data_IF_843231376179
#
_entry.id   IF_843231376179
#
_cell.length_a   1.000
_cell.length_b   1.000
_cell.length_c   1.000
_cell.angle_alpha   90.00
_cell.angle_beta   90.00
_cell.angle_gamma   90.00
#
_symmetry.space_group_name_H-M   'P 1'
#
loop_
_entity.id
_entity.type
_entity.pdbx_description
1 polymer ?
#
# COMPACT_ATOMS: atom_id res chain seq x y z
N UNK A 1 11.75 13.32 -4.76
CA UNK A 1 11.28 12.26 -5.41
C UNK A 1 10.32 11.82 -5.63
N UNK A 2 10.43 10.70 -6.02
CA UNK A 2 9.91 9.92 -7.21
C UNK A 2 8.89 8.87 -6.48
N UNK A 3 7.72 9.02 -6.93
CA UNK A 3 6.81 8.29 -6.73
C UNK A 3 6.56 7.52 -8.41
N UNK A 4 6.11 5.82 -7.77
CA UNK A 4 5.21 4.87 -8.91
C UNK A 4 4.05 4.57 -8.54
N UNK A 5 3.38 5.48 -9.67
CA UNK A 5 1.40 4.54 -9.23
C UNK A 5 1.86 3.21 -9.68
N UNK A 6 0.73 2.48 -8.90
CA UNK A 6 0.81 1.08 -9.04
C UNK A 6 -0.66 0.85 -9.68
N UNK A 7 -0.85 0.35 -11.17
CA UNK A 7 -2.01 0.04 -12.19
C UNK A 7 -2.72 -1.00 -11.27
N UNK A 8 -3.24 -1.13 -10.55
CA UNK A 8 -3.91 -2.73 -9.70
C UNK A 8 -5.11 -2.20 -8.95
N UNK A 9 -6.13 -2.44 -8.92
CA UNK A 9 -6.93 -2.55 -7.71
C UNK A 9 -6.82 -3.44 -6.79
N UNK A 10 -6.15 -2.93 -5.75
CA UNK A 10 -5.97 -3.63 -4.49
C UNK A 10 -7.24 -4.02 -3.56
N UNK A 11 -7.01 -5.00 -2.65
CA UNK A 11 -7.73 -5.90 -1.47
C UNK A 11 -7.02 -5.98 -0.14
N UNK A 12 -7.75 -5.53 0.30
CA UNK A 12 -7.14 -5.59 1.93
C UNK A 12 -7.81 -6.71 2.02
N UNK A 13 -7.58 -7.51 3.13
CA UNK A 13 -8.23 -8.64 3.87
C UNK A 13 -7.27 -9.17 5.01
N UNK A 14 -7.93 -10.30 5.74
CA UNK A 14 -7.14 -11.53 6.24
C UNK A 14 -7.70 -12.76 5.95
N UNK A 15 -6.77 -13.82 6.53
CA UNK A 15 -6.98 -14.94 6.28
C UNK A 15 -6.70 -15.89 7.35
N UNK A 16 -7.59 -17.06 7.50
CA UNK A 16 -7.45 -18.22 9.20
C UNK A 16 -5.92 -18.32 8.95
N UNK A 17 -5.12 -18.85 7.73
CA UNK A 17 -4.22 -19.70 7.25
C UNK A 17 -3.71 -19.03 5.78
N UNK A 18 -2.52 -19.62 5.97
CA UNK A 18 -1.28 -19.32 5.02
C UNK A 18 -1.71 -20.49 3.85
N UNK A 19 -2.41 -21.33 4.22
CA UNK A 19 -2.28 -22.29 2.76
C UNK A 19 -3.20 -21.47 2.37
N UNK A 20 -4.26 -20.71 2.40
CA UNK A 20 -4.79 -19.79 1.88
C UNK A 20 -4.86 -18.94 0.53
N UNK A 21 -3.70 -18.75 1.04
CA UNK A 21 -2.89 -17.56 0.21
C UNK A 21 -1.62 -17.83 -0.67
N UNK A 22 -2.19 -17.69 -2.35
CA UNK A 22 -1.55 -17.85 -3.30
C UNK A 22 0.26 -17.22 -3.76
N UNK A 23 0.69 -18.06 -2.79
CA UNK A 23 2.21 -17.68 -2.58
C UNK A 23 3.36 -17.45 -4.16
N UNK A 24 2.19 -18.01 -5.12
CA UNK A 24 2.92 -17.61 -6.50
C UNK A 24 2.23 -16.35 -7.38
N UNK A 25 1.38 -15.46 -6.65
CA UNK A 25 0.94 -14.57 -7.27
C UNK A 25 1.94 -13.41 -7.34
N UNK A 26 1.52 -12.95 -8.40
CA UNK A 26 2.94 -11.81 -9.11
C UNK A 26 2.64 -10.73 -8.21
N UNK A 27 2.13 -10.41 -7.44
CA UNK A 27 2.16 -9.24 -6.67
C UNK A 27 1.37 -9.09 -5.14
N UNK A 28 1.98 -9.21 -4.18
CA UNK A 28 1.25 -9.48 -3.17
C UNK A 28 2.27 -8.83 -1.74
N UNK A 29 1.28 -8.59 -0.91
CA UNK A 29 1.93 -8.20 0.62
C UNK A 29 1.22 -9.38 1.82
N UNK A 30 2.12 -9.90 2.37
CA UNK A 30 1.81 -10.78 3.91
C UNK A 30 2.44 -10.55 5.06
N UNK A 31 1.91 -10.55 6.36
CA UNK A 31 2.00 -10.35 7.19
C UNK A 31 1.68 -11.15 8.21
N UNK A 32 2.47 -12.03 8.44
CA UNK A 32 1.35 -12.86 9.78
C UNK A 32 2.28 -12.52 11.23
N UNK A 33 1.29 -12.86 12.22
CA UNK A 33 1.67 -12.00 13.51
C UNK A 33 0.95 -13.27 14.58
N UNK A 34 1.18 -12.89 16.01
CA UNK A 34 0.57 -13.64 16.86
C UNK A 34 -0.60 -13.40 16.93
N UNK A 35 -1.76 -12.31 16.56
CA UNK A 35 -2.82 -12.27 16.17
C UNK A 35 -3.52 -12.05 14.50
N UNK A 36 -2.61 -12.44 13.94
CA UNK A 36 -3.82 -11.84 12.19
C UNK A 36 -2.38 -12.49 11.60
N UNK A 37 -2.91 -12.97 10.13
CA UNK A 37 -2.59 -12.83 9.17
C UNK A 37 -3.29 -12.12 7.79
N UNK A 38 -2.52 -11.22 7.57
CA UNK A 38 -3.10 -9.80 6.89
C UNK A 38 -2.48 -10.04 5.21
N UNK A 39 -3.15 -9.61 4.32
CA UNK A 39 -2.97 -9.88 2.98
C UNK A 39 -3.31 -8.52 2.31
N UNK A 40 -2.38 -8.32 1.41
CA UNK A 40 -2.60 -7.32 0.17
C UNK A 40 -2.68 -7.85 -0.67
N UNK A 41 -3.23 -7.77 -1.85
CA UNK A 41 -3.37 -8.60 -3.19
C UNK A 41 -3.98 -7.88 -4.14
N UNK A 42 -3.91 -8.23 -5.73
CA UNK A 42 -4.65 -7.53 -6.37
C UNK A 42 -6.51 -8.31 -6.19
N UNK A 43 -7.23 -7.10 -6.12
CA UNK A 43 -8.72 -7.78 -6.07
C UNK A 43 -8.74 -9.43 -7.06
N UNK A 44 -8.89 -9.74 -7.83
CA UNK A 44 -8.89 -10.87 -8.77
C UNK A 44 -8.19 -12.00 -8.44
N UNK A 45 -6.90 -11.60 -7.20
CA UNK A 45 -6.49 -12.80 -6.35
C UNK A 45 -6.57 -12.81 -5.20
N UNK A 46 -8.08 -12.40 -4.56
CA UNK A 46 -8.52 -12.58 -3.43
C UNK A 46 -8.45 -13.93 -3.14
N UNK A 47 -8.30 -14.73 -2.09
CA UNK A 47 -8.31 -15.87 -1.76
C UNK A 47 -10.29 -15.77 -1.68
N UNK A 48 -10.77 -17.53 -1.89
CA UNK A 48 -12.31 -17.58 -1.48
C UNK A 48 -12.74 -17.46 0.25
N UNK A 49 -11.54 -17.84 0.57
CA UNK A 49 -12.09 -17.96 2.10
C UNK A 49 -11.24 -16.52 2.64
N UNK A 50 -11.76 -15.43 3.16
CA UNK A 50 -11.37 -14.82 3.98
C UNK A 50 -12.50 -14.30 4.73
N UNK A 51 -12.04 -13.75 6.34
CA UNK A 51 -12.42 -13.65 7.84
C UNK A 51 -12.45 -12.05 7.40
N UNK A 52 -11.82 -11.09 7.11
CA UNK A 52 -12.35 -9.98 6.68
C UNK A 52 -11.59 -9.48 5.39
N UNK A 53 -12.37 -8.42 4.40
CA UNK A 53 -12.41 -8.13 3.09
C UNK A 53 -12.54 -6.90 3.20
N UNK A 54 -11.42 -5.93 2.60
CA UNK A 54 -12.30 -4.69 2.51
C UNK A 54 -11.10 -4.31 1.16
N UNK A 55 -12.23 -4.00 -0.66
CA UNK A 55 -11.83 -3.87 -1.48
C UNK A 55 -11.76 -2.57 -1.89
N UNK A 56 -11.56 -2.25 -3.15
CA UNK A 56 -11.23 -0.78 -3.38
C UNK A 56 -9.82 0.19 -3.39
N UNK A 57 -9.20 -0.16 -2.96
CA UNK A 57 -7.72 0.40 -2.73
C UNK A 57 -6.90 0.81 -3.83
N UNK A 58 -6.36 1.75 -4.00
CA UNK A 58 -5.56 2.21 -5.11
C UNK A 58 -3.41 2.06 -3.92
N UNK A 59 -2.91 1.78 -4.93
CA UNK A 59 -1.13 1.95 -4.56
C UNK A 59 -0.74 3.01 -4.88
N UNK A 60 0.31 3.56 -4.40
CA UNK A 60 1.90 3.76 -5.06
C UNK A 60 3.18 3.57 -4.37
N UNK A 61 4.32 4.05 -4.79
CA UNK A 61 5.60 3.66 -4.16
C UNK A 61 6.49 4.57 -4.03
N UNK A 62 7.07 4.84 -3.19
CA UNK A 62 8.36 5.65 -3.34
C UNK A 62 9.53 4.91 -4.13
N UNK A 63 9.83 5.82 -5.48
CA UNK A 63 10.79 4.98 -6.36
C UNK A 63 12.10 4.87 -5.65
N UNK A 64 12.89 3.43 -6.30
CA UNK A 64 14.18 3.74 -5.83
C UNK A 64 14.28 2.51 -4.66
N UNK A 65 15.36 2.61 -4.38
CA UNK A 65 15.90 1.72 -3.09
C UNK A 65 16.41 2.94 -1.90
N UNK A 66 15.47 3.13 -0.64
CA UNK A 66 15.27 3.74 0.38
C UNK A 66 17.02 3.11 1.26
N UNK A 67 18.06 3.65 1.63
CA UNK A 67 18.51 3.65 2.70
C UNK A 67 18.01 4.00 4.17
N UNK A 68 17.88 2.33 4.97
CA UNK A 68 17.30 2.50 6.41
C UNK A 68 18.40 3.87 6.82
N UNK A 69 19.27 4.29 7.16
CA UNK A 69 19.70 5.32 7.87
C UNK A 69 18.72 6.81 7.38
N UNK A 70 17.89 6.35 6.29
CA UNK A 70 17.04 8.53 5.57
C UNK A 70 15.85 7.78 6.60
N UNK A 71 15.55 8.74 7.71
CA UNK A 71 14.57 9.16 8.63
C UNK A 71 13.67 9.86 7.88
N UNK A 72 12.73 9.92 8.41
CA UNK A 72 11.53 10.51 7.97
C UNK A 72 10.70 10.68 6.79
N UNK A 73 11.05 9.94 6.07
CA UNK A 73 10.60 9.92 4.81
C UNK A 73 9.02 9.83 4.52
N UNK A 74 8.53 8.82 4.71
CA UNK A 74 7.42 7.75 5.29
C UNK A 74 6.55 9.12 6.23
N UNK A 75 7.40 9.49 6.87
CA UNK A 75 6.37 10.64 7.89
C UNK A 75 5.73 11.42 7.43
N UNK A 76 7.22 12.46 6.61
CA UNK A 76 6.80 13.66 6.19
C UNK A 76 5.53 13.25 4.95
N UNK A 77 5.47 12.54 3.43
CA UNK A 77 4.74 12.02 3.04
C UNK A 77 3.11 11.59 3.76
N UNK A 78 3.18 11.25 5.01
CA UNK A 78 1.76 10.50 5.24
C UNK A 78 1.21 11.93 6.29
N UNK A 79 2.09 12.60 6.73
CA UNK A 79 1.24 14.16 7.38
C UNK A 79 0.98 15.00 6.16
N UNK A 80 1.44 15.34 4.96
CA UNK A 80 1.06 15.53 3.72
C UNK A 80 -0.41 15.31 3.65
N UNK A 81 -0.37 13.63 3.33
CA UNK A 81 -1.83 13.16 3.02
C UNK A 81 -2.74 13.76 4.07
N UNK A 82 -2.37 13.37 5.49
CA UNK A 82 -3.29 13.59 6.81
C UNK A 82 -3.94 15.01 7.41
N UNK A 83 -3.16 15.66 6.30
CA UNK A 83 -3.31 17.50 6.37
C UNK A 83 -4.45 17.78 5.03
N UNK A 84 -4.54 16.61 4.16
CA UNK A 84 -5.58 16.56 3.48
C UNK A 84 -6.62 15.92 3.84
N UNK A 85 -6.84 15.15 4.78
CA UNK A 85 -7.53 14.20 5.11
C UNK A 85 -7.77 12.93 4.05
N UNK A 86 -6.59 12.31 4.10
CA UNK A 86 -6.93 10.93 3.42
C UNK A 86 -6.20 10.14 4.42
N UNK A 87 -6.75 9.25 4.22
CA UNK A 87 -6.82 7.83 5.37
C UNK A 87 -5.64 6.97 4.16
N UNK A 88 -4.59 6.20 5.14
CA UNK A 88 -3.73 5.67 4.18
C UNK A 88 -3.40 4.06 5.14
N UNK A 89 -3.00 3.15 4.30
CA UNK A 89 -2.41 1.86 4.55
C UNK A 89 -0.75 2.28 4.17
N UNK A 90 0.10 1.76 5.06
CA UNK A 90 1.37 1.79 4.69
C UNK A 90 1.68 0.45 4.59
N UNK A 91 2.85 0.16 3.90
CA UNK A 91 3.50 -1.47 3.97
C UNK A 91 5.20 -0.95 3.52
N UNK A 92 5.68 -1.08 4.49
CA UNK A 92 7.13 -0.91 4.44
C UNK A 92 8.10 -2.23 3.80
N UNK A 93 8.87 -2.22 2.81
CA UNK A 93 9.26 -3.54 2.51
C UNK A 93 10.97 -2.90 2.64
N UNK A 94 12.03 -4.06 2.36
CA UNK A 94 13.17 -3.64 2.53
C UNK A 94 13.73 -3.20 1.45
N UNK A 95 13.22 -3.03 0.27
CA UNK A 95 13.79 -1.38 -0.28
C UNK A 95 13.08 -0.27 -0.25
N UNK A 96 11.83 0.00 -0.12
CA UNK A 96 10.94 0.92 0.04
C UNK A 96 9.71 1.02 0.72
N UNK A 97 8.72 1.89 0.77
CA UNK A 97 7.49 2.12 1.59
C UNK A 97 6.33 2.23 0.13
N UNK A 98 5.64 1.53 0.57
CA UNK A 98 4.20 1.33 -0.53
C UNK A 98 3.03 1.84 0.24
N UNK A 99 2.65 2.63 -0.30
CA UNK A 99 1.19 3.29 0.59
C UNK A 99 -0.24 3.09 -0.44
N UNK A 100 -0.84 2.57 0.40
CA UNK A 100 -2.40 2.38 -0.20
C UNK A 100 -3.83 3.59 0.31
N UNK A 101 -4.13 3.99 -0.95
CA UNK A 101 -5.52 5.49 -0.08
C UNK A 101 -6.39 4.22 -1.06
N UNK A 102 -7.96 4.63 -0.71
CA UNK A 102 -8.97 4.21 -0.83
C UNK A 102 -9.08 4.96 -2.74
N UNK A 103 -9.63 4.29 -3.19
CA UNK A 103 -9.66 4.45 -5.09
C UNK A 103 -10.25 5.92 -5.11
N UNK A 104 -11.10 6.41 -3.98
CA UNK A 104 -11.87 7.73 -4.53
C UNK A 104 -11.16 8.84 -4.07
N UNK A 105 -9.86 8.53 -3.23
CA UNK A 105 -8.77 9.60 -2.66
C UNK A 105 -7.67 9.63 -2.99
N UNK A 106 -7.48 8.18 -4.10
CA UNK A 106 -6.66 8.18 -5.17
C UNK A 106 -6.05 9.65 -6.08
N UNK A 107 -6.56 10.44 -7.08
CA UNK A 107 -6.64 11.47 -7.74
C UNK A 107 -5.80 12.43 -6.87
N UNK A 108 -6.50 12.96 -5.63
CA UNK A 108 -6.76 14.19 -4.93
C UNK A 108 -5.10 13.68 -3.88
N UNK A 109 -4.89 12.07 -3.70
CA UNK A 109 -3.68 11.79 -2.86
C UNK A 109 -2.97 12.38 -4.24
N UNK A 110 -2.44 11.71 -5.24
CA UNK A 110 -1.58 12.18 -6.67
C UNK A 110 -1.30 13.74 -6.65
N UNK A 111 -2.46 14.43 -6.68
CA UNK A 111 -2.45 15.97 -6.80
C UNK A 111 -1.73 16.90 -5.84
N UNK A 112 -2.16 16.44 -4.43
CA UNK A 112 -1.26 17.18 -3.08
C UNK A 112 0.17 16.59 -3.14
N UNK A 113 0.32 15.79 -3.59
CA UNK A 113 1.99 15.44 -3.17
C UNK A 113 2.78 15.47 -4.44
N UNK A 114 2.13 16.01 -6.03
CA UNK A 114 2.86 16.41 -6.86
C UNK A 114 2.95 18.31 -6.66
N UNK A 115 2.22 18.79 -5.51
CA UNK A 115 1.79 20.16 -5.24
C UNK A 115 2.78 20.39 -4.40
N UNK A 116 3.15 19.14 -3.85
CA UNK A 116 4.10 19.20 -2.41
C UNK A 116 5.66 19.20 -3.03
N UNK A 117 6.33 18.33 -3.88
CA UNK A 117 7.35 18.37 -4.79
C UNK A 117 7.55 17.07 -5.36
N UNK A 118 6.73 16.11 -5.17
CA UNK A 118 7.04 14.98 -5.90
C UNK A 118 6.61 14.61 -7.11
N UNK A 119 7.71 14.02 -7.31
CA UNK A 119 7.57 13.87 -8.75
C UNK A 119 6.46 12.29 -9.30
N UNK A 120 5.84 11.87 -10.29
CA UNK A 120 4.87 10.88 -10.64
C UNK A 120 5.96 10.42 -11.75
N UNK A 121 6.12 8.84 -11.45
CA UNK A 121 6.78 7.97 -12.89
C UNK A 121 6.23 7.10 -13.04
#
# INVERSE_FOLDING_TARGET
MELKKLDYDLTVCKVASIDDIDLKAGFFFTEKTDEEISLVCLTDDTPLHTTDRDDGWKGFRIQGILDFSLIGILSKLSNILAENEIGIFAVSTYNTDYILVKKENFHKAMDVLVTAGYTLV
#
